data_IF_414338534063
#
_entry.id   IF_414338534063
#
_cell.length_a   1.000
_cell.length_b   1.000
_cell.length_c   1.000
_cell.angle_alpha   90.00
_cell.angle_beta   90.00
_cell.angle_gamma   90.00
#
_symmetry.space_group_name_H-M   'P 1'
#
loop_
_entity.id
_entity.type
_entity.pdbx_description
1 polymer ?
#
# COMPACT_ATOMS: atom_id res chain seq x y z
N UNK A 1 -19.86 22.61 -16.16
CA UNK A 1 -19.13 21.74 -16.21
C UNK A 1 -17.98 21.93 -15.82
N UNK A 2 -17.33 21.86 -14.75
CA UNK A 2 -15.74 22.14 -14.68
C UNK A 2 -14.98 20.79 -15.57
N UNK A 3 -13.68 21.63 -15.84
CA UNK A 3 -12.97 21.16 -16.42
C UNK A 3 -12.28 19.86 -15.64
N UNK A 4 -12.36 18.28 -15.95
CA UNK A 4 -12.51 17.25 -15.51
C UNK A 4 -10.25 17.48 -15.43
N UNK A 5 -9.57 17.74 -14.34
CA UNK A 5 -8.12 17.60 -13.51
C UNK A 5 -7.37 16.37 -14.98
N UNK A 6 -5.78 17.04 -15.46
CA UNK A 6 -5.66 16.10 -15.80
C UNK A 6 -4.66 14.79 -16.06
N UNK A 7 -5.05 14.61 -14.46
CA UNK A 7 -4.43 13.22 -13.38
C UNK A 7 -5.04 12.34 -13.71
N UNK A 8 -6.37 12.48 -14.23
CA UNK A 8 -7.30 11.37 -14.21
C UNK A 8 -7.78 10.36 -15.32
N UNK A 9 -6.18 10.66 -15.74
CA UNK A 9 -5.86 9.70 -17.59
C UNK A 9 -5.06 8.74 -16.95
N UNK A 10 -5.41 7.37 -17.56
CA UNK A 10 -5.14 6.41 -17.54
C UNK A 10 -4.81 5.43 -16.47
N UNK A 11 -5.08 5.22 -14.80
CA UNK A 11 -5.75 4.09 -14.38
C UNK A 11 -6.77 3.25 -14.69
N UNK A 12 -7.70 3.28 -15.25
CA UNK A 12 -9.36 3.12 -15.35
C UNK A 12 -8.71 2.31 -17.07
N UNK A 13 -8.22 2.98 -17.58
CA UNK A 13 -7.59 2.29 -19.19
C UNK A 13 -6.82 1.42 -18.90
N UNK A 14 -5.75 1.34 -18.42
CA UNK A 14 -4.92 -0.07 -17.92
C UNK A 14 -5.63 -0.70 -17.19
N UNK A 15 -6.45 -0.42 -16.42
CA UNK A 15 -7.25 -1.69 -15.34
C UNK A 15 -7.93 -2.12 -16.42
N UNK A 16 -9.09 -0.88 -17.19
CA UNK A 16 -9.81 -2.38 -18.17
C UNK A 16 -9.05 -3.31 -19.37
N UNK A 17 -7.89 -2.46 -19.38
CA UNK A 17 -6.78 -3.52 -20.64
C UNK A 17 -6.27 -4.96 -19.28
N UNK A 18 -6.29 -4.87 -18.29
CA UNK A 18 -5.67 -6.22 -17.46
C UNK A 18 -6.45 -6.33 -16.33
N UNK A 19 -7.85 -6.96 -16.88
CA UNK A 19 -9.22 -7.34 -16.05
C UNK A 19 -8.83 -8.33 -15.35
N UNK A 20 -7.43 -9.18 -15.63
CA UNK A 20 -7.07 -10.21 -14.40
C UNK A 20 -6.26 -9.71 -13.10
N UNK A 21 -6.08 -8.56 -13.44
CA UNK A 21 -5.09 -7.96 -12.65
C UNK A 21 -6.61 -7.09 -11.48
N UNK A 22 -7.43 -6.33 -11.85
CA UNK A 22 -8.56 -6.37 -10.84
C UNK A 22 -9.94 -7.36 -10.70
N UNK A 23 -9.63 -8.94 -11.04
CA UNK A 23 -10.38 -9.88 -11.33
C UNK A 23 -10.73 -10.33 -9.68
N UNK A 24 -10.63 -9.58 -9.09
CA UNK A 24 -10.90 -10.16 -7.33
C UNK A 24 -10.56 -8.70 -6.55
N UNK A 25 -10.59 -7.63 -7.24
CA UNK A 25 -10.55 -6.28 -6.04
C UNK A 25 -12.03 -5.84 -6.55
N UNK A 26 -12.56 -5.63 -5.23
CA UNK A 26 -13.59 -4.92 -5.02
C UNK A 26 -12.93 -3.12 -4.74
N UNK A 27 -11.31 -3.60 -4.44
CA UNK A 27 -11.44 -2.46 -3.94
C UNK A 27 -10.82 -0.90 -5.25
N UNK A 28 -11.20 0.32 -4.39
CA UNK A 28 -11.06 1.20 -5.06
C UNK A 28 -9.29 1.85 -4.87
N UNK A 29 -8.15 1.92 -5.67
CA UNK A 29 -6.88 2.37 -5.66
C UNK A 29 -7.10 3.24 -6.25
N UNK A 30 -6.56 4.63 -5.35
CA UNK A 30 -5.92 6.15 -6.26
C UNK A 30 -4.22 5.99 -6.00
N UNK A 31 -3.75 6.09 -7.06
CA UNK A 31 -2.85 6.73 -7.07
C UNK A 31 -2.51 7.89 -8.28
N UNK A 32 -1.62 9.02 -7.22
CA UNK A 32 -1.84 10.20 -7.55
C UNK A 32 -0.70 10.73 -8.11
N UNK A 33 0.40 9.88 -8.77
CA UNK A 33 1.37 10.33 -9.56
C UNK A 33 2.22 8.74 -10.09
N UNK A 34 2.70 9.24 -11.29
CA UNK A 34 3.52 8.20 -11.69
C UNK A 34 4.76 8.06 -11.02
N UNK A 35 5.62 8.71 -10.58
CA UNK A 35 6.26 8.18 -9.26
C UNK A 35 6.06 7.39 -8.58
N UNK A 36 4.93 7.94 -7.74
CA UNK A 36 4.47 6.87 -6.90
C UNK A 36 4.61 5.83 -7.51
N UNK A 37 3.64 5.20 -8.78
CA UNK A 37 3.72 4.21 -9.29
C UNK A 37 4.97 3.57 -9.51
N UNK A 38 6.23 3.61 -10.02
CA UNK A 38 7.36 3.89 -10.16
C UNK A 38 8.30 3.60 -8.52
N UNK A 39 8.48 4.21 -8.06
CA UNK A 39 8.31 3.91 -6.47
C UNK A 39 7.58 2.90 -5.54
N UNK A 40 6.82 2.43 -6.23
CA UNK A 40 6.13 1.35 -5.30
C UNK A 40 6.55 -0.02 -6.14
N UNK A 41 7.06 -0.28 -6.96
CA UNK A 41 7.95 -1.19 -7.85
C UNK A 41 8.81 -1.38 -7.07
N UNK A 42 9.61 -0.72 -6.37
CA UNK A 42 11.36 -0.58 -5.84
C UNK A 42 10.69 -1.15 -4.45
N UNK A 43 9.59 -1.08 -3.84
CA UNK A 43 9.74 -1.18 -2.62
C UNK A 43 10.23 -2.51 -1.90
N UNK A 44 11.04 -2.59 -1.06
CA UNK A 44 11.36 -3.82 -0.75
C UNK A 44 11.35 -3.72 0.51
N UNK A 45 10.21 -2.59 1.62
CA UNK A 45 9.99 -2.69 3.13
C UNK A 45 8.80 -2.18 3.42
N UNK A 46 8.15 -2.79 3.64
CA UNK A 46 6.51 -2.11 4.51
C UNK A 46 6.69 -1.82 5.84
N UNK A 47 6.19 -0.38 6.34
CA UNK A 47 6.38 -0.79 7.38
C UNK A 47 4.57 0.24 7.81
N UNK A 48 4.06 -1.04 8.26
CA UNK A 48 2.64 -1.26 9.20
C UNK A 48 2.58 -0.27 10.18
N UNK A 49 1.46 0.56 9.85
CA UNK A 49 1.03 1.35 11.15
C UNK A 49 -0.27 0.28 11.95
N UNK A 50 0.05 0.16 13.33
CA UNK A 50 -1.11 -0.89 13.90
C UNK A 50 -2.36 -0.51 13.77
N UNK A 51 -3.06 0.62 14.33
CA UNK A 51 -4.36 1.41 15.04
C UNK A 51 -5.16 1.60 13.27
N UNK A 52 -6.02 1.41 13.60
CA UNK A 52 -6.78 1.71 12.09
C UNK A 52 -6.33 0.87 10.71
N UNK A 53 -4.89 -0.32 10.76
CA UNK A 53 -4.44 -0.37 9.79
C UNK A 53 -4.21 -1.81 9.76
N UNK A 54 -3.34 -2.80 10.78
CA UNK A 54 -3.83 -3.70 11.18
C UNK A 54 -4.64 -3.89 12.17
N UNK A 55 -5.07 -3.32 12.46
CA UNK A 55 -6.42 -3.63 13.04
C UNK A 55 -7.44 -2.83 12.59
N UNK A 56 -8.47 -2.96 14.15
CA UNK A 56 -9.35 -2.22 13.16
C UNK A 56 -10.09 -0.32 13.77
N UNK A 57 -8.92 -0.15 14.76
CA UNK A 57 -9.03 1.08 14.87
C UNK A 57 -9.92 1.58 15.92
N UNK A 58 -10.56 0.52 16.22
CA UNK A 58 -11.66 0.88 17.69
C UNK A 58 -10.97 -0.38 18.90
N UNK A 59 -11.29 0.63 20.13
CA UNK A 59 -11.39 -0.22 21.61
C UNK A 59 -11.84 -1.58 21.44
N UNK A 60 -11.29 -2.74 21.33
CA UNK A 60 -12.03 -3.98 21.40
C UNK A 60 -12.10 -4.49 22.67
N UNK A 61 -12.58 -5.73 23.27
CA UNK A 61 -12.79 -6.13 24.39
C UNK A 61 -12.10 -7.04 24.80
N UNK A 62 -11.06 -6.83 25.20
CA UNK A 62 -9.78 -8.23 25.59
C UNK A 62 -10.57 -9.24 26.96
N UNK A 63 -10.56 -10.12 27.00
CA UNK A 63 -10.87 -11.03 27.95
C UNK A 63 -10.00 -10.41 29.08
N UNK A 64 -10.62 -9.81 30.48
CA UNK A 64 -10.41 -10.02 31.72
C UNK A 64 -10.86 -10.92 32.59
N UNK A 65 -9.94 -11.65 33.43
CA UNK A 65 -10.39 -12.01 34.76
C UNK A 65 -10.47 -10.93 36.39
N UNK A 66 -11.53 -11.68 36.99
CA UNK A 66 -11.60 -11.32 37.87
C UNK A 66 -10.49 -11.24 39.39
N UNK A 67 -9.80 -10.08 39.75
CA UNK A 67 -9.30 -10.78 40.89
C UNK A 67 -9.53 -10.20 42.12
N UNK A 68 -9.39 -11.20 42.98
CA UNK A 68 -9.58 -11.13 44.38
C UNK A 68 -11.36 -11.05 44.79
N UNK A 69 -12.42 -11.97 44.73
CA UNK A 69 -13.32 -12.53 45.11
C UNK A 69 -14.65 -11.94 44.38
N UNK A 70 -14.63 -11.03 43.81
CA UNK A 70 -15.30 -9.95 43.08
C UNK A 70 -16.38 -11.13 42.38
N UNK A 71 -17.60 -10.90 41.93
CA UNK A 71 -18.22 -11.69 40.58
C UNK A 71 -18.01 -10.68 39.44
N UNK A 72 -18.71 -11.15 37.96
CA UNK A 72 -18.28 -10.40 37.25
C UNK A 72 -19.26 -9.12 36.86
N UNK A 73 -20.31 -9.92 37.33
CA UNK A 73 -21.52 -9.08 37.75
C UNK A 73 -21.43 -7.64 38.19
N UNK A 74 -20.26 -7.47 39.89
CA UNK A 74 -20.24 -6.44 40.57
C UNK A 74 -19.21 -5.91 40.14
N UNK A 75 -18.19 -6.25 39.34
CA UNK A 75 -17.32 -5.76 38.68
C UNK A 75 -17.72 -4.41 37.64
N UNK A 76 -18.85 -5.18 36.66
CA UNK A 76 -19.47 -4.64 35.63
C UNK A 76 -20.27 -3.20 36.14
N UNK A 77 -20.96 -3.54 37.37
CA UNK A 77 -22.02 -2.85 37.85
C UNK A 77 -21.05 -1.28 38.54
N UNK A 78 -19.84 -1.48 39.25
CA UNK A 78 -18.90 -0.57 40.05
C UNK A 78 -18.16 -0.06 38.53
N UNK A 79 -17.58 -0.45 37.23
CA UNK A 79 -17.19 0.26 36.31
C UNK A 79 -18.21 1.32 35.45
N UNK A 80 -19.23 0.53 35.63
CA UNK A 80 -20.09 1.43 34.85
C UNK A 80 -20.77 2.33 35.39
N UNK A 81 -21.07 2.55 36.18
CA UNK A 81 -21.19 3.69 37.76
C UNK A 81 -20.36 4.86 37.43
N UNK A 82 -18.45 3.84 37.16
CA UNK A 82 -17.37 5.32 37.29
C UNK A 82 -17.42 6.02 35.74
N UNK A 83 -18.00 5.27 35.02
CA UNK A 83 -17.71 5.62 33.74
C UNK A 83 -19.04 6.63 33.08
N UNK A 84 -19.72 6.40 33.58
CA UNK A 84 -21.40 6.96 33.32
C UNK A 84 -21.43 8.37 33.08
N UNK A 85 -20.17 9.40 33.50
CA UNK A 85 -20.05 10.81 33.25
C UNK A 85 -19.13 10.64 32.13
N UNK A 86 -18.64 10.21 31.57
CA UNK A 86 -16.91 10.06 31.12
C UNK A 86 -16.88 10.65 29.71
N UNK A 87 -16.67 11.17 29.02
CA UNK A 87 -16.93 11.55 27.33
C UNK A 87 -15.77 10.98 26.93
N UNK A 88 -14.67 10.00 27.20
CA UNK A 88 -13.47 9.30 26.62
C UNK A 88 -13.95 8.29 26.11
N UNK A 89 -12.97 8.41 24.99
CA UNK A 89 -12.83 7.20 24.11
C UNK A 89 -13.12 5.42 24.54
N UNK A 90 -12.14 5.79 25.81
CA UNK A 90 -11.90 4.40 26.37
C UNK A 90 -13.26 4.25 27.49
N UNK A 91 -14.16 4.94 27.67
CA UNK A 91 -15.45 5.31 28.76
C UNK A 91 -16.28 4.37 27.78
N UNK A 92 -16.78 4.76 26.61
CA UNK A 92 -17.84 3.94 26.02
C UNK A 92 -17.81 2.31 25.99
N UNK A 93 -16.97 1.61 25.73
CA UNK A 93 -16.63 0.18 25.81
C UNK A 93 -16.65 -0.48 27.02
N UNK A 94 -16.41 0.48 27.96
CA UNK A 94 -17.00 0.00 29.72
C UNK A 94 -18.01 0.11 30.49
N UNK A 95 -18.78 0.60 29.51
CA UNK A 95 -20.27 0.87 29.91
C UNK A 95 -21.17 -0.17 29.70
N UNK A 96 -20.63 -1.31 28.82
CA UNK A 96 -21.25 -2.53 28.09
C UNK A 96 -20.76 -3.65 28.29
N UNK A 97 -19.61 -3.93 28.39
CA UNK A 97 -18.87 -5.04 29.15
C UNK A 97 -17.27 -4.81 29.96
N UNK A 98 -17.29 -4.71 31.06
CA UNK A 98 -16.24 -4.42 31.85
C UNK A 98 -15.20 -5.49 31.21
N UNK A 99 -13.95 -4.99 30.24
CA UNK A 99 -12.79 -5.62 30.43
C UNK A 99 -11.60 -5.05 30.38
N UNK A 100 -10.67 -5.42 31.19
CA UNK A 100 -9.34 -4.74 31.75
C UNK A 100 -8.14 -5.03 30.72
N UNK A 101 -8.82 -4.52 29.06
CA UNK A 101 -8.35 -4.54 28.59
C UNK A 101 -8.26 -3.95 27.21
N UNK A 102 -7.73 -2.53 26.58
CA UNK A 102 -8.04 -2.12 25.56
C UNK A 102 -6.86 -3.11 24.49
N UNK A 103 -7.64 -4.19 23.95
CA UNK A 103 -7.04 -4.94 22.82
C UNK A 103 -7.22 -3.90 21.76
N UNK A 104 -6.33 -3.71 20.41
CA UNK A 104 -6.77 -3.48 19.01
C UNK A 104 -7.24 -4.70 18.31
N UNK A 105 -8.52 -5.26 17.99
CA UNK A 105 -8.55 -5.96 17.20
C UNK A 105 -7.79 -6.49 15.90
N UNK A 106 -6.72 -7.44 15.53
CA UNK A 106 -6.28 -7.51 14.27
C UNK A 106 -7.07 -8.24 13.47
N UNK A 107 -7.63 -7.34 12.13
CA UNK A 107 -8.41 -7.82 11.16
C UNK A 107 -7.88 -9.23 10.62
N UNK A 108 -9.27 -9.91 10.50
CA UNK A 108 -8.83 -11.49 9.33
C UNK A 108 -8.39 -11.35 8.58
N UNK A 109 -8.01 -10.22 7.66
CA UNK A 109 -7.36 -10.40 6.26
C UNK A 109 -5.80 -9.97 6.31
N UNK A 110 -5.37 -9.37 7.60
CA UNK A 110 -4.01 -8.74 7.99
C UNK A 110 -3.13 -10.15 7.76
N UNK A 111 -3.22 -11.15 8.11
CA UNK A 111 -2.37 -12.11 8.20
C UNK A 111 -2.10 -12.63 6.70
N UNK A 112 -3.25 -13.16 6.18
CA UNK A 112 -3.38 -13.06 4.35
C UNK A 112 -2.65 -11.99 3.98
N UNK A 113 -3.00 -11.00 4.16
CA UNK A 113 -2.42 -9.60 3.58
C UNK A 113 -0.30 -9.74 3.71
N UNK A 114 0.09 -9.91 4.94
CA UNK A 114 1.20 -9.95 5.31
C UNK A 114 2.02 -10.97 4.64
N UNK A 115 1.33 -12.15 4.86
CA UNK A 115 2.15 -13.55 3.95
C UNK A 115 1.80 -13.13 2.81
N UNK A 116 1.13 -12.20 1.47
CA UNK A 116 1.24 -11.65 0.07
C UNK A 116 2.66 -11.18 0.24
N UNK A 117 2.73 -10.10 0.85
CA UNK A 117 3.53 -9.20 1.10
C UNK A 117 4.83 -9.37 0.83
N UNK A 118 5.11 -10.48 2.20
CA UNK A 118 6.34 -11.64 2.33
C UNK A 118 6.70 -11.89 1.17
N UNK A 119 5.89 -12.81 0.40
CA UNK A 119 5.91 -13.77 -0.85
C UNK A 119 6.55 -12.77 -1.81
N UNK A 120 6.32 -11.72 -1.99
CA UNK A 120 6.39 -10.59 -2.98
C UNK A 120 7.92 -10.03 -2.53
N UNK A 121 8.72 -10.81 -1.33
CA UNK A 121 9.76 -10.23 -1.52
C UNK A 121 9.93 -9.39 -0.29
N UNK A 122 8.91 -8.47 0.12
CA UNK A 122 8.81 -7.07 0.92
C UNK A 122 9.37 -7.51 2.45
N UNK A 123 10.08 -7.10 3.21
CA UNK A 123 10.25 -7.29 4.48
C UNK A 123 9.10 -6.06 5.11
N UNK A 124 8.46 -6.63 6.41
CA UNK A 124 7.35 -6.21 6.77
C UNK A 124 7.56 -5.52 8.06
N UNK A 125 7.58 -4.78 9.18
CA UNK A 125 7.73 -4.17 10.13
C UNK A 125 6.81 -3.54 10.27
N UNK A 126 5.77 -3.86 11.64
CA UNK A 126 4.64 -3.27 12.40
C UNK A 126 5.29 -1.91 13.37
N UNK A 127 4.98 -1.00 13.61
CA UNK A 127 4.71 0.14 13.94
C UNK A 127 4.03 0.14 15.36
N UNK A 128 3.81 0.82 16.39
CA UNK A 128 3.34 1.34 17.33
C UNK A 128 3.94 1.86 18.33
N UNK A 129 3.12 2.50 19.16
CA UNK A 129 3.15 3.46 20.38
C UNK A 129 2.71 2.23 21.65
N UNK A 130 2.51 1.26 21.26
CA UNK A 130 1.89 0.90 22.13
C UNK A 130 3.18 -0.79 23.14
N UNK A 131 3.21 -0.64 24.10
CA UNK A 131 4.19 -1.38 25.00
C UNK A 131 4.73 -2.91 24.26
N UNK A 132 5.95 -3.07 24.17
CA UNK A 132 6.59 -4.45 23.16
C UNK A 132 5.42 -5.49 23.68
N UNK A 133 5.54 -6.06 24.93
CA UNK A 133 3.83 -6.79 25.39
C UNK A 133 2.95 -7.62 24.28
N UNK A 134 2.16 -5.93 24.49
CA UNK A 134 0.80 -5.78 23.46
C UNK A 134 1.19 -6.51 21.56
N UNK A 135 2.57 -5.40 21.63
CA UNK A 135 2.88 -4.90 20.20
C UNK A 135 3.25 -6.47 19.51
N UNK A 136 4.25 -7.55 20.50
CA UNK A 136 4.68 -9.19 20.44
C UNK A 136 3.34 -9.74 20.19
N UNK A 137 2.19 -9.57 20.98
CA UNK A 137 1.19 -10.41 20.43
C UNK A 137 0.25 -9.89 19.79
N UNK A 138 0.11 -8.65 19.27
CA UNK A 138 -0.62 -8.10 18.04
C UNK A 138 0.34 -8.77 16.93
N UNK A 139 1.71 -8.81 16.42
CA UNK A 139 2.58 -9.31 15.69
C UNK A 139 2.37 -10.58 15.26
N UNK A 140 2.00 -11.49 16.40
CA UNK A 140 1.90 -13.13 16.22
C UNK A 140 1.46 -13.17 15.82
N UNK A 141 -0.23 -12.71 15.90
CA UNK A 141 -1.45 -13.27 15.68
C UNK A 141 -1.04 -12.65 13.84
N UNK A 142 -1.15 -11.75 13.37
CA UNK A 142 -0.48 -10.79 12.15
C UNK A 142 0.25 -11.38 11.30
N UNK A 143 1.09 -12.30 11.84
CA UNK A 143 2.45 -13.16 10.81
C UNK A 143 3.30 -12.10 10.55
N UNK A 144 3.55 -11.02 11.56
CA UNK A 144 4.45 -9.79 11.31
C UNK A 144 5.93 -10.08 11.76
N UNK A 145 7.03 -10.20 10.84
CA UNK A 145 8.25 -10.75 11.46
C UNK A 145 9.29 -9.73 12.43
N UNK A 146 8.74 -8.32 12.33
CA UNK A 146 9.54 -7.26 13.06
C UNK A 146 8.36 -6.58 13.48
N UNK A 147 8.54 -6.00 14.49
CA UNK A 147 7.79 -4.81 14.82
C UNK A 147 8.55 -3.81 16.34
N UNK A 148 8.24 -2.92 15.95
CA UNK A 148 8.91 -1.30 16.15
C UNK A 148 7.54 -0.70 17.22
N UNK A 149 7.81 -1.20 18.76
CA UNK A 149 6.91 -0.69 19.57
C UNK A 149 7.31 0.33 20.31
N UNK A 150 6.58 0.86 21.32
CA UNK A 150 6.85 2.31 22.34
C UNK A 150 7.70 3.42 21.39
N UNK A 151 6.77 3.55 20.15
CA UNK A 151 7.50 4.55 18.86
C UNK A 151 6.34 5.77 19.28
N UNK A 152 6.86 6.74 19.65
CA UNK A 152 6.17 8.45 19.73
C UNK A 152 5.23 8.70 18.31
N UNK A 153 4.08 9.43 18.50
CA UNK A 153 3.90 10.18 16.94
C UNK A 153 4.29 10.41 16.31
N UNK A 154 5.73 11.27 16.79
CA UNK A 154 6.26 12.58 16.63
C UNK A 154 7.68 11.87 16.05
N UNK A 155 8.22 10.64 16.68
CA UNK A 155 9.30 10.09 16.28
C UNK A 155 8.63 8.69 15.12
N UNK A 156 7.88 8.58 14.76
CA UNK A 156 7.33 7.55 13.99
C UNK A 156 8.00 7.78 12.11
N UNK A 157 8.07 9.22 11.71
CA UNK A 157 8.92 9.75 10.62
C UNK A 157 10.22 9.35 10.61
N UNK A 158 11.31 9.60 12.05
CA UNK A 158 12.48 9.18 12.38
C UNK A 158 12.90 7.46 11.94
N UNK A 159 12.10 7.07 12.34
CA UNK A 159 12.34 5.51 12.57
C UNK A 159 11.91 5.31 10.68
N UNK A 160 11.08 5.41 9.97
CA UNK A 160 10.78 5.90 8.53
C UNK A 160 12.41 6.43 7.93
N UNK A 161 13.15 7.57 8.48
CA UNK A 161 14.32 7.98 7.96
C UNK A 161 15.32 6.76 8.47
N UNK A 162 15.02 6.30 9.47
CA UNK A 162 16.56 5.52 9.82
C UNK A 162 16.09 4.16 9.21
N UNK A 163 14.95 3.74 8.52
CA UNK A 163 14.80 2.78 7.77
C UNK A 163 15.59 2.96 6.21
N UNK A 164 15.40 4.22 6.06
CA UNK A 164 15.88 4.51 4.55
C UNK A 164 17.10 5.26 4.79
N UNK A 165 17.81 4.95 5.71
CA UNK A 165 19.20 5.17 6.26
C UNK A 165 20.18 4.39 5.73
N UNK A 166 19.15 2.88 5.99
CA UNK A 166 20.04 1.61 5.78
C UNK A 166 19.72 1.20 4.54
N UNK A 167 19.41 2.20 3.43
CA UNK A 167 19.39 2.15 1.42
C UNK A 167 18.21 1.24 1.44
N UNK A 168 16.94 1.23 2.78
CA UNK A 168 15.80 0.35 2.00
C UNK A 168 14.80 1.66 1.10
N UNK A 169 14.05 1.04 0.59
CA UNK A 169 13.00 2.02 -0.24
C UNK A 169 12.05 1.34 0.59
N UNK A 170 11.12 2.53 1.54
CA UNK A 170 10.24 1.96 2.69
C UNK A 170 9.25 2.81 2.59
N UNK A 171 7.99 1.85 2.14
CA UNK A 171 6.22 2.11 2.15
C UNK A 171 5.90 2.41 3.41
N UNK A 172 5.31 3.38 3.68
CA UNK A 172 4.47 3.32 4.73
C UNK A 172 3.50 3.39 5.08
N UNK A 173 2.58 2.66 5.33
CA UNK A 173 0.57 2.37 5.60
C UNK A 173 0.02 2.85 6.80
N UNK A 174 -0.96 3.84 6.90
CA UNK A 174 -1.38 4.15 7.77
C UNK A 174 -3.03 4.60 7.20
N UNK A 175 -3.55 5.09 8.56
CA UNK A 175 -4.73 5.29 8.23
C UNK A 175 -4.69 7.09 8.16
N UNK A 176 -3.45 7.70 8.54
CA UNK A 176 -3.22 8.72 7.98
C UNK A 176 -3.97 10.12 8.72
N UNK A 177 -4.93 9.70 10.31
CA UNK A 177 -5.05 10.53 11.48
C UNK A 177 -3.68 10.91 11.84
N UNK A 178 -2.86 9.71 12.92
CA UNK A 178 -1.96 9.87 13.54
C UNK A 178 -0.64 9.97 12.70
N UNK A 179 -0.77 9.43 11.56
CA UNK A 179 0.46 8.98 10.80
C UNK A 179 1.01 9.67 9.64
N UNK A 180 0.63 11.18 9.04
CA UNK A 180 0.64 11.58 8.16
C UNK A 180 2.17 12.21 7.85
N UNK A 181 2.89 12.69 9.09
CA UNK A 181 4.65 12.97 9.22
C UNK A 181 5.40 11.51 8.55
N UNK A 182 4.87 9.99 9.15
CA UNK A 182 5.36 9.70 8.61
C UNK A 182 4.80 9.10 7.23
N UNK A 183 3.84 9.01 6.73
CA UNK A 183 3.14 8.89 5.28
C UNK A 183 4.31 9.77 4.15
N UNK A 184 4.04 10.98 4.76
CA UNK A 184 5.20 11.71 4.08
C UNK A 184 6.58 12.09 4.03
N UNK A 185 7.14 11.14 5.50
CA UNK A 185 8.63 10.74 4.68
C UNK A 185 8.84 9.69 4.62
N UNK A 186 7.88 8.77 4.19
CA UNK A 186 8.36 7.81 3.26
C UNK A 186 9.04 7.64 1.96
N UNK A 187 9.32 6.76 1.12
CA UNK A 187 9.53 6.82 -0.61
C UNK A 187 8.24 6.74 -0.99
N UNK A 188 7.04 6.04 -0.49
CA UNK A 188 5.67 5.81 -0.76
C UNK A 188 4.97 6.01 0.12
N UNK A 189 4.01 6.89 0.60
CA UNK A 189 2.73 6.70 1.65
C UNK A 189 1.65 6.10 0.62
N UNK A 190 0.92 5.13 1.46
CA UNK A 190 -0.29 4.13 1.33
C UNK A 190 -1.12 4.98 2.73
N UNK A 191 -2.43 5.78 1.69
CA UNK A 191 -3.42 5.63 3.24
C UNK A 191 -4.89 5.02 3.30
N UNK A 192 -5.26 4.23 3.96
CA UNK A 192 -6.10 2.93 4.05
C UNK A 192 -7.77 3.70 4.75
N UNK A 193 -8.66 3.03 3.93
CA UNK A 193 -10.09 3.85 4.30
C UNK A 193 -10.50 4.82 4.29
N UNK A 194 -11.33 5.14 4.61
CA UNK A 194 -11.94 6.79 4.61
C UNK A 194 -11.04 7.91 5.47
N UNK A 195 -10.16 7.78 5.44
CA UNK A 195 -9.41 9.15 5.77
C UNK A 195 -9.23 10.47 6.05
N UNK A 196 -9.01 10.97 6.68
CA UNK A 196 -9.26 12.35 6.89
C UNK A 196 -8.87 13.07 5.99
N UNK A 197 -8.82 14.62 5.16
CA UNK A 197 -8.44 14.99 4.32
C UNK A 197 -6.87 15.03 4.02
N UNK A 198 -6.22 15.64 5.31
CA UNK A 198 -5.36 15.22 5.85
C UNK A 198 -4.11 14.32 5.34
N UNK A 199 -4.94 12.75 5.58
CA UNK A 199 -4.54 11.75 4.95
C UNK A 199 -4.36 11.84 3.91
N UNK A 200 -5.13 11.80 2.98
CA UNK A 200 -5.57 11.88 1.69
C UNK A 200 -4.13 12.82 1.05
N UNK A 201 -4.47 13.88 1.52
CA UNK A 201 -3.35 14.59 1.01
C UNK A 201 -1.97 14.67 0.93
N UNK A 202 -1.50 13.65 2.30
CA UNK A 202 -0.12 13.19 2.78
C UNK A 202 0.09 12.07 2.35
N UNK A 203 -0.99 10.87 1.37
CA UNK A 203 -0.55 9.53 1.00
C UNK A 203 -0.40 9.68 -0.49
N UNK A 204 0.95 8.87 -1.27
CA UNK A 204 0.87 9.28 -2.27
C UNK A 204 0.04 7.98 -3.19
N UNK A 205 -0.58 6.81 -2.38
CA UNK A 205 -1.75 5.56 -2.78
C UNK A 205 -2.74 5.97 -1.93
N UNK A 206 -4.15 5.96 -2.29
CA UNK A 206 -4.92 6.09 -1.28
C UNK A 206 -5.85 4.75 -1.68
N UNK A 207 -6.43 3.83 -0.79
CA UNK A 207 -6.99 2.79 -0.52
C UNK A 207 -8.31 2.51 0.10
N UNK A 208 -8.72 3.02 -0.65
CA UNK A 208 -10.45 3.48 -0.27
C UNK A 208 -10.83 2.24 0.58
N UNK A 209 -10.94 1.19 0.26
CA UNK A 209 -11.25 -0.43 0.89
C UNK A 209 -10.24 -0.08 2.24
N UNK A 210 -10.88 -0.32 3.68
CA UNK A 210 -10.27 -0.22 4.78
C UNK A 210 -8.99 -2.12 5.43
N UNK A 211 -8.81 -2.33 3.91
CA UNK A 211 -8.19 -3.42 4.44
C UNK A 211 -6.57 -3.68 3.59
N UNK A 212 -5.71 -4.24 3.59
CA UNK A 212 -4.85 -4.43 4.31
C UNK A 212 -4.33 -5.13 2.50
N UNK A 213 -5.61 -5.78 1.85
CA UNK A 213 -5.48 -6.85 0.70
C UNK A 213 -5.14 -5.82 -0.83
N UNK A 214 -5.66 -4.42 -0.45
CA UNK A 214 -5.50 -3.45 -1.27
C UNK A 214 -3.90 -2.88 -1.03
N UNK A 215 -3.42 -2.83 0.04
CA UNK A 215 -1.70 -2.36 -0.16
C UNK A 215 -1.47 -3.58 -1.14
N UNK A 216 -1.84 -5.25 -1.22
CA UNK A 216 -0.80 -6.30 -1.54
C UNK A 216 -1.09 -6.15 -3.53
N UNK A 217 -2.51 -5.28 -3.44
CA UNK A 217 -2.96 -5.36 -5.02
C UNK A 217 -2.28 -4.05 -5.61
N UNK A 218 -2.21 -2.91 -4.75
CA UNK A 218 -1.30 -2.09 -5.02
C UNK A 218 0.15 -2.07 -5.69
N UNK A 219 0.81 -2.76 -5.07
CA UNK A 219 2.24 -3.35 -5.33
C UNK A 219 2.60 -4.45 -6.91
N UNK A 220 1.32 -5.35 -6.49
CA UNK A 220 1.37 -6.15 -7.79
C UNK A 220 0.91 -5.61 -8.90
N UNK A 221 -0.26 -4.55 -8.92
CA UNK A 221 -0.02 -3.32 -10.15
C UNK A 221 0.70 -2.92 -10.40
N UNK A 222 1.46 -2.06 -9.74
CA UNK A 222 2.86 -1.55 -10.03
C UNK A 222 3.90 -1.88 -10.70
N UNK A 223 4.27 -3.39 -10.07
CA UNK A 223 5.24 -4.04 -10.50
C UNK A 223 5.30 -5.06 -12.26
N UNK A 224 3.55 -4.67 -12.40
CA UNK A 224 2.96 -5.42 -13.19
C UNK A 224 3.27 -4.29 -14.58
N UNK A 225 2.95 -2.92 -14.30
CA UNK A 225 2.42 -2.03 -15.07
C UNK A 225 4.67 -1.25 -15.32
N UNK A 226 5.45 -1.29 -14.71
CA UNK A 226 6.78 -1.51 -14.63
C UNK A 226 6.81 -2.28 -15.59
N UNK A 227 6.63 -3.66 -15.32
CA UNK A 227 7.49 -4.70 -16.45
C UNK A 227 6.67 -4.11 -17.58
N UNK A 228 5.67 -3.86 -17.90
CA UNK A 228 4.98 -3.70 -19.36
C UNK A 228 5.32 -2.51 -20.25
N UNK A 229 5.79 -1.37 -18.91
CA UNK A 229 6.64 -0.47 -19.47
C UNK A 229 8.54 -0.59 -20.15
N UNK A 230 8.81 -1.57 -19.03
CA UNK A 230 10.29 -1.64 -19.64
C UNK A 230 10.28 -2.69 -20.84
N UNK A 231 9.22 -3.52 -21.40
CA UNK A 231 9.03 -4.23 -22.47
C UNK A 231 9.14 -3.61 -23.45
N UNK A 232 7.98 -2.83 -23.38
CA UNK A 232 7.73 -1.65 -24.64
C UNK A 232 8.42 -0.74 -24.70
N UNK A 233 9.77 -0.03 -23.50
CA UNK A 233 10.49 0.75 -23.99
C UNK A 233 11.60 -0.41 -24.74
N UNK A 234 12.21 -1.59 -24.06
CA UNK A 234 12.87 -2.29 -24.66
C UNK A 234 12.52 -2.81 -26.50
N UNK A 235 11.30 -2.89 -26.43
CA UNK A 235 11.27 -3.29 -28.08
C UNK A 235 11.19 -2.27 -28.46
N UNK A 236 10.73 -0.80 -28.53
CA UNK A 236 11.04 0.42 -29.05
C UNK A 236 12.45 0.89 -29.20
N UNK A 237 13.00 0.35 -28.05
CA UNK A 237 15.03 0.78 -28.37
C UNK A 237 15.38 -0.28 -29.55
N UNK A 238 14.99 -1.60 -29.71
CA UNK A 238 15.34 -2.44 -30.52
C UNK A 238 15.31 -2.30 -31.54
N UNK A 239 13.72 -1.99 -31.75
CA UNK A 239 13.91 -0.84 -33.12
C UNK A 239 14.19 -0.05 -33.86
N UNK A 240 14.52 0.72 -32.92
CA UNK A 240 14.92 1.83 -33.46
C UNK A 240 16.53 1.73 -33.47
N UNK A 241 17.02 1.15 -32.66
CA UNK A 241 18.72 0.54 -32.70
C UNK A 241 18.77 -0.40 -33.94
N UNK A 242 17.89 -1.32 -34.54
CA UNK A 242 17.86 -1.50 -36.00
C UNK A 242 17.32 -0.73 -37.21
N UNK A 243 16.95 -0.20 -36.78
CA UNK A 243 15.98 1.03 -37.87
C UNK A 243 16.80 1.80 -38.46
N UNK A 244 17.48 2.66 -37.69
CA UNK A 244 18.16 3.66 -37.68
C UNK A 244 19.62 3.47 -38.92
N UNK A 245 20.37 2.67 -38.32
CA UNK A 245 21.28 1.76 -39.49
C UNK A 245 20.97 1.41 -40.80
N UNK A 246 19.61 0.74 -40.69
CA UNK A 246 19.39 0.54 -41.81
C UNK A 246 18.86 0.99 -42.84
N UNK A 247 17.87 2.41 -42.31
CA UNK A 247 17.59 3.75 -42.48
C UNK A 247 19.08 4.34 -43.50
N UNK A 248 19.98 4.73 -42.57
CA UNK A 248 21.57 5.65 -42.77
C UNK A 248 21.97 4.51 -43.98
N UNK A 249 21.57 3.45 -44.20
CA UNK A 249 21.96 2.92 -45.74
C UNK A 249 23.04 1.91 -45.30
N UNK A 250 22.75 1.45 -43.91
CA UNK A 250 23.46 -0.02 -43.81
C UNK A 250 23.47 -0.84 -44.30
N UNK A 251 22.41 -1.48 -45.01
CA UNK A 251 21.85 -2.10 -45.72
C UNK A 251 22.01 -2.14 -47.01
N UNK A 252 22.16 -0.52 -47.75
CA UNK A 252 22.72 -0.82 -49.41
C UNK A 252 24.08 -0.77 -49.31
N UNK A 253 25.15 -0.65 -48.26
CA UNK A 253 25.96 -0.81 -48.00
C UNK A 253 26.84 -2.43 -47.90
N UNK A 254 25.72 -3.59 -47.32
CA UNK A 254 26.29 -4.46 -47.32
C UNK A 254 25.40 -5.27 -48.34
N UNK A 255 24.19 -5.04 -49.39
CA UNK A 255 23.56 -5.27 -50.07
C UNK A 255 22.57 -5.02 -51.29
N UNK A 256 23.58 -3.64 -51.30
CA UNK A 256 22.58 -2.81 -52.31
C UNK A 256 21.49 -2.92 -52.95
N UNK A 257 20.91 -3.22 -51.80
CA UNK A 257 19.02 -3.23 -51.32
C UNK A 257 18.92 -1.26 -51.20
N UNK A 258 17.89 -0.70 -52.07
CA UNK A 258 17.70 0.38 -51.53
C UNK A 258 16.46 0.69 -50.74
N UNK A 259 15.99 0.63 -49.38
CA UNK A 259 14.95 0.70 -48.93
C UNK A 259 14.45 1.78 -49.27
N UNK A 260 13.02 1.24 -49.84
CA UNK A 260 11.99 2.13 -50.60
C UNK A 260 10.79 2.61 -49.35
N UNK A 261 10.64 3.98 -49.23
CA UNK A 261 9.90 4.53 -47.92
C UNK A 261 8.64 3.76 -48.00
N UNK A 262 8.26 3.00 -48.54
CA UNK A 262 6.57 2.09 -48.63
C UNK A 262 7.05 0.94 -48.20
N UNK A 263 8.51 -0.02 -47.67
CA UNK A 263 8.87 -0.70 -46.99
C UNK A 263 8.90 -0.29 -45.54
N UNK A 264 9.58 0.81 -45.42
CA UNK A 264 9.15 1.34 -43.94
C UNK A 264 7.80 1.62 -43.56
N UNK A 265 6.99 2.43 -44.29
CA UNK A 265 6.06 2.53 -43.86
C UNK A 265 4.88 0.98 -43.76
N UNK A 266 5.02 -0.22 -44.31
CA UNK A 266 4.48 -0.95 -43.92
C UNK A 266 5.36 -1.97 -42.42
N UNK A 267 6.40 -1.94 -42.26
CA UNK A 267 7.03 -2.32 -41.21
C UNK A 267 6.61 -1.29 -40.11
N UNK A 268 6.26 -0.44 -40.27
CA UNK A 268 5.54 0.84 -38.91
C UNK A 268 4.32 0.19 -38.88
N UNK A 269 3.11 -0.09 -39.86
CA UNK A 269 2.02 -0.60 -39.97
C UNK A 269 1.97 -1.86 -39.41
N UNK A 270 2.89 -2.75 -39.58
CA UNK A 270 2.90 -4.26 -39.19
C UNK A 270 3.22 -4.17 -37.43
N UNK A 271 4.08 -2.62 -37.32
CA UNK A 271 4.73 -2.96 -35.39
C UNK A 271 3.57 -2.54 -34.51
N UNK A 272 2.10 -2.15 -35.28
CA UNK A 272 1.08 -1.35 -34.12
C UNK A 272 0.23 -2.71 -33.58
N UNK A 273 0.63 -4.04 -34.44
CA UNK A 273 -0.30 -4.81 -33.95
C UNK A 273 0.41 -5.74 -32.87
N UNK A 274 1.68 -5.78 -33.17
CA UNK A 274 2.61 -6.26 -32.26
C UNK A 274 2.95 -6.02 -31.24
N UNK A 275 2.74 -4.69 -31.12
CA UNK A 275 2.85 -3.86 -29.49
C UNK A 275 1.79 -4.05 -29.22
N UNK A 276 0.59 -3.54 -29.94
CA UNK A 276 -0.72 -3.63 -29.15
C UNK A 276 -0.97 -4.41 -28.53
N UNK A 277 -0.53 -5.82 -28.84
CA UNK A 277 -0.95 -7.21 -28.53
C UNK A 277 -0.21 -7.59 -27.45
N UNK A 278 1.21 -6.97 -26.97
CA UNK A 278 2.11 -7.10 -25.58
C UNK A 278 1.85 -6.46 -24.63
N UNK A 279 0.88 -5.40 -24.85
CA UNK A 279 0.16 -4.28 -23.97
C UNK A 279 -0.94 -4.38 -22.78
#
# INVERSE_FOLDING_TARGET
MSPVPAWRVEVGAFLARNPDVCKGARDVILIRSAEALETAHKLDTIVLDKTGTVTEGGPALADAEPVGGFSEDELLALAAGAEADSEHPVARPLASTLSLGIADTVKDDSARAVAALQRLGTDIVMLTGDNAGTAAAIAGHGDIPRVLAEVLPEHKADEIRRLQGEGRTVGMVGDGISDAPALAQADVGLAIGTGTDVAIEAADIILVSGSLAGVVTAIRLSRATMRNIKQTLFFALVYNAGGIPIAAGALCRLWGIRLSPIIAAAAMAVSSPSVVTNA
#
